data_IF_916741807654
#
_entry.id   IF_916741807654
#
_cell.length_a   1.000
_cell.length_b   1.000
_cell.length_c   1.000
_cell.angle_alpha   90.00
_cell.angle_beta   90.00
_cell.angle_gamma   90.00
#
_symmetry.space_group_name_H-M   'P 1'
#
loop_
_entity.id
_entity.type
_entity.pdbx_description
1 polymer ?
#
# COMPACT_ATOMS: atom_id res chain seq x y z
N UNK A 1 2.30 -17.91 14.11
CA UNK A 1 1.93 -19.09 12.87
C UNK A 1 1.98 -18.80 11.49
N UNK A 2 2.59 -18.80 10.54
CA UNK A 2 2.50 -18.00 9.44
C UNK A 2 1.62 -18.79 8.85
N UNK A 3 1.10 -19.74 8.44
CA UNK A 3 -0.11 -20.85 8.33
C UNK A 3 -1.56 -20.40 8.88
N UNK A 4 -1.42 -20.12 9.99
CA UNK A 4 -3.14 -19.37 10.61
C UNK A 4 -2.99 -17.83 9.61
N UNK A 5 -1.64 -17.36 10.02
CA UNK A 5 -2.25 -16.05 9.08
C UNK A 5 -2.33 -15.92 7.63
N UNK A 6 -1.93 -16.79 6.92
CA UNK A 6 -2.60 -16.91 5.67
C UNK A 6 -3.74 -17.51 5.22
N UNK A 7 -4.32 -18.06 6.45
CA UNK A 7 -4.89 -18.81 6.41
C UNK A 7 -6.62 -17.75 6.75
N UNK A 8 -6.21 -16.63 7.74
CA UNK A 8 -6.87 -15.75 8.10
C UNK A 8 -6.66 -14.63 7.43
N UNK A 9 -5.98 -14.64 6.00
CA UNK A 9 -5.80 -13.17 5.00
C UNK A 9 -7.04 -13.90 3.75
N UNK A 10 -7.11 -14.74 3.54
CA UNK A 10 -7.61 -15.84 2.54
C UNK A 10 -9.30 -15.04 3.12
N UNK A 11 -9.59 -15.73 4.22
CA UNK A 11 -10.61 -15.19 5.41
C UNK A 11 -11.34 -14.28 5.05
N UNK A 12 -9.95 -13.30 5.61
CA UNK A 12 -10.46 -11.58 5.63
C UNK A 12 -10.87 -10.94 4.02
N UNK A 13 -9.95 -11.45 2.98
CA UNK A 13 -10.05 -11.03 1.89
C UNK A 13 -11.67 -11.35 1.22
N UNK A 14 -12.02 -12.50 1.50
CA UNK A 14 -13.54 -13.34 0.90
C UNK A 14 -14.65 -12.25 2.22
N UNK A 15 -14.66 -11.96 2.97
CA UNK A 15 -15.29 -11.32 3.97
C UNK A 15 -15.63 -9.95 3.57
N UNK A 16 -14.37 -9.15 3.25
CA UNK A 16 -14.42 -7.81 2.49
C UNK A 16 -14.79 -7.91 1.15
N UNK A 17 -14.52 -8.93 0.36
CA UNK A 17 -15.48 -9.25 -0.92
C UNK A 17 -16.85 -8.69 -0.87
N UNK A 18 -17.72 -9.79 0.08
CA UNK A 18 -18.83 -10.28 0.51
C UNK A 18 -19.76 -8.80 1.04
N UNK A 19 -18.92 -8.06 1.66
CA UNK A 19 -19.57 -7.27 2.55
C UNK A 19 -19.50 -6.15 2.18
N UNK A 20 -18.95 -6.22 1.57
CA UNK A 20 -17.82 -4.23 1.12
C UNK A 20 -17.69 -4.54 -0.67
N UNK A 21 -18.50 -5.38 -1.32
CA UNK A 21 -18.28 -4.99 -2.98
C UNK A 21 -18.71 -4.16 -3.89
N UNK A 22 -19.16 -3.21 -3.38
CA UNK A 22 -19.63 -1.79 -4.25
C UNK A 22 -18.62 -1.04 -4.00
N UNK A 23 -18.39 -0.51 -2.64
CA UNK A 23 -17.26 0.31 -1.84
C UNK A 23 -15.63 -0.03 -3.08
N UNK A 24 -15.29 -1.53 -2.81
CA UNK A 24 -14.07 -2.11 -3.34
C UNK A 24 -14.60 -1.73 -4.64
N UNK A 25 -15.59 -2.35 -5.22
CA UNK A 25 -15.60 -1.09 -7.17
C UNK A 25 -15.29 0.09 -7.10
N UNK A 26 -15.99 0.78 -6.52
CA UNK A 26 -15.91 2.01 -6.74
C UNK A 26 -14.23 2.31 -6.04
N UNK A 27 -13.86 2.23 -5.32
CA UNK A 27 -12.27 2.57 -5.13
C UNK A 27 -11.32 1.97 -6.09
N UNK A 28 -11.68 0.66 -6.63
CA UNK A 28 -10.63 -0.11 -8.05
C UNK A 28 -10.95 1.35 -9.00
N UNK A 29 -11.99 1.63 -9.03
CA UNK A 29 -12.74 2.41 -10.38
C UNK A 29 -11.83 3.72 -10.56
N UNK A 30 -12.32 4.52 -9.56
CA UNK A 30 -11.31 5.91 -9.33
C UNK A 30 -9.65 5.94 -8.62
N UNK A 31 -9.30 4.68 -8.59
CA UNK A 31 -7.75 4.20 -8.28
C UNK A 31 -6.84 4.83 -9.38
N UNK A 32 -5.68 6.07 -9.17
CA UNK A 32 -4.88 5.75 -10.22
C UNK A 32 -3.49 5.58 -10.13
N UNK A 33 -2.89 5.04 -11.59
CA UNK A 33 -1.72 4.66 -11.75
C UNK A 33 -0.33 6.19 -12.03
N UNK A 34 0.09 6.25 -10.81
CA UNK A 34 1.28 7.33 -11.21
C UNK A 34 2.99 6.72 -12.22
N UNK A 35 3.02 7.26 -12.47
CA UNK A 35 4.61 6.64 -13.42
C UNK A 35 5.35 7.80 -13.45
N UNK A 36 6.65 7.74 -13.22
CA UNK A 36 7.85 9.30 -13.89
C UNK A 36 6.71 9.98 -15.13
N UNK A 37 7.03 11.17 -14.78
CA UNK A 37 6.16 11.95 -15.51
C UNK A 37 4.91 12.22 -16.31
N UNK A 38 4.29 10.99 -15.23
CA UNK A 38 2.48 11.79 -15.27
C UNK A 38 2.14 12.45 -13.91
N UNK A 39 3.26 12.95 -13.57
CA UNK A 39 2.68 13.76 -11.81
C UNK A 39 3.31 15.23 -12.60
N UNK A 40 2.38 16.29 -12.99
CA UNK A 40 1.79 17.77 -13.39
C UNK A 40 2.56 18.53 -12.18
N UNK A 41 2.79 19.46 -12.88
CA UNK A 41 3.95 20.56 -11.85
C UNK A 41 2.87 19.97 -10.53
N UNK A 42 3.19 20.19 -9.56
CA UNK A 42 3.09 20.42 -7.92
C UNK A 42 2.65 22.07 -8.07
N UNK A 43 1.47 21.98 -7.35
CA UNK A 43 1.53 23.77 -7.45
C UNK A 43 1.82 24.42 -6.32
N UNK A 44 2.69 25.06 -6.34
CA UNK A 44 3.50 26.06 -5.08
C UNK A 44 2.64 26.17 -3.88
N UNK A 45 1.19 26.28 -4.51
CA UNK A 45 0.24 26.88 -3.18
C UNK A 45 0.45 25.91 -2.04
N UNK A 46 1.93 25.56 -1.29
CA UNK A 46 1.67 25.01 0.20
C UNK A 46 1.96 25.91 0.93
N UNK A 47 0.74 25.96 1.70
CA UNK A 47 0.15 26.78 2.92
C UNK A 47 1.59 26.28 3.56
N UNK A 48 2.34 27.51 3.90
CA UNK A 48 3.26 27.40 5.09
C UNK A 48 2.86 26.80 6.55
N UNK A 49 3.57 26.43 7.08
CA UNK A 49 3.61 25.26 8.23
C UNK A 49 2.67 24.16 8.59
N UNK A 50 3.14 23.18 7.55
CA UNK A 50 2.72 21.84 8.10
C UNK A 50 3.43 21.55 9.16
N UNK A 51 2.33 21.20 10.37
CA UNK A 51 2.79 20.69 11.21
C UNK A 51 3.42 19.34 11.59
N UNK A 52 4.15 18.85 11.89
CA UNK A 52 4.86 17.48 11.54
C UNK A 52 4.67 16.56 13.14
N UNK A 53 4.70 15.51 13.45
CA UNK A 53 5.00 14.87 15.08
C UNK A 53 5.08 13.52 14.60
N UNK A 54 6.21 13.27 15.12
CA UNK A 54 6.52 11.56 15.51
C UNK A 54 5.85 11.06 16.47
N UNK A 55 5.12 10.19 16.05
CA UNK A 55 4.45 9.13 16.73
C UNK A 55 5.31 7.48 16.86
N UNK A 56 5.24 7.44 18.35
CA UNK A 56 5.32 6.02 18.16
C UNK A 56 4.83 4.73 18.33
N UNK A 57 3.95 4.58 17.21
CA UNK A 57 2.97 3.96 16.71
C UNK A 57 2.77 3.18 15.62
N UNK A 58 1.68 2.19 15.48
CA UNK A 58 1.87 1.98 14.15
C UNK A 58 1.36 2.78 13.62
N UNK A 59 0.78 2.52 11.52
CA UNK A 59 0.26 3.62 10.68
C UNK A 59 -1.70 3.14 11.09
N UNK A 60 -2.34 1.93 11.48
CA UNK A 60 -3.38 1.86 11.68
C UNK A 60 -3.79 3.07 13.25
N UNK A 61 -3.27 2.63 14.12
CA UNK A 61 -3.66 3.12 15.69
C UNK A 61 -3.14 4.37 15.59
N UNK A 62 -2.14 5.26 14.41
CA UNK A 62 -2.28 6.49 14.06
C UNK A 62 -3.72 7.00 13.56
N UNK A 63 -3.87 5.83 12.54
CA UNK A 63 -5.52 6.86 12.17
C UNK A 63 -6.85 6.64 13.04
N UNK A 64 -6.74 5.94 13.40
CA UNK A 64 -7.97 5.78 14.58
C UNK A 64 -7.30 6.80 15.96
N UNK A 65 -6.50 7.04 15.86
CA UNK A 65 -6.29 8.69 17.14
C UNK A 65 -6.86 9.63 16.21
N UNK A 66 -6.92 9.56 15.57
CA UNK A 66 -7.83 10.77 14.45
C UNK A 66 -9.26 10.63 14.55
N UNK A 67 -10.05 11.87 14.94
CA UNK A 67 -11.33 12.31 14.46
C UNK A 67 -11.83 10.96 12.89
N UNK A 68 -13.08 10.56 13.44
CA UNK A 68 -13.54 9.63 12.15
C UNK A 68 -13.85 10.32 10.78
N UNK A 69 -13.74 11.90 11.27
CA UNK A 69 -14.61 12.37 10.03
C UNK A 69 -13.08 13.00 9.20
N UNK A 70 -11.80 12.88 9.55
CA UNK A 70 -10.46 13.45 9.26
C UNK A 70 -10.40 12.70 8.10
N UNK A 71 -9.91 13.82 6.91
CA UNK A 71 -9.36 13.39 5.77
C UNK A 71 -7.86 12.85 6.15
N UNK A 72 -7.36 11.70 5.71
CA UNK A 72 -6.34 11.06 5.72
C UNK A 72 -5.78 10.34 4.53
N UNK A 73 -4.49 10.95 3.97
CA UNK A 73 -4.34 9.73 3.68
C UNK A 73 -2.87 8.86 3.88
N UNK A 74 -2.71 7.54 4.05
CA UNK A 74 -2.05 6.54 4.35
C UNK A 74 -0.68 6.49 3.31
N UNK A 75 0.74 6.38 3.97
CA UNK A 75 1.30 5.76 2.97
C UNK A 75 1.77 4.28 3.16
N UNK A 76 1.24 3.46 1.70
CA UNK A 76 1.68 1.86 2.10
C UNK A 76 3.23 1.55 1.80
N UNK A 77 4.33 1.31 2.43
CA UNK A 77 5.46 0.71 1.87
C UNK A 77 5.51 -0.83 1.45
N UNK A 78 4.61 -0.97 0.00
CA UNK A 78 4.29 -2.24 -0.63
C UNK A 78 5.54 -2.51 -1.37
N UNK A 79 5.12 -3.58 -1.68
CA UNK A 79 6.00 -4.85 -2.56
C UNK A 79 5.90 -4.19 -3.78
N UNK A 80 7.01 -4.42 -4.33
CA UNK A 80 7.14 -3.84 -5.84
C UNK A 80 6.13 -5.36 -7.17
N UNK A 81 6.08 -6.10 -6.17
CA UNK A 81 5.82 -7.34 -7.03
C UNK A 81 4.16 -7.84 -6.80
N UNK A 82 4.04 -8.10 -5.94
CA UNK A 82 2.99 -8.43 -5.03
C UNK A 82 1.58 -7.82 -4.86
N UNK A 83 0.65 -7.56 -4.61
CA UNK A 83 -0.58 -6.86 -4.11
C UNK A 83 -0.48 -6.88 -2.65
N UNK A 84 -0.56 -6.36 -1.82
CA UNK A 84 -0.83 -6.44 -0.44
C UNK A 84 0.48 -7.23 0.10
N UNK A 85 1.83 -7.44 -0.39
CA UNK A 85 3.27 -7.99 -0.14
C UNK A 85 2.92 -9.60 0.39
N UNK A 86 3.38 -10.16 0.86
CA UNK A 86 3.11 -11.29 1.12
C UNK A 86 1.95 -11.75 2.05
N UNK A 87 1.21 -10.88 2.05
CA UNK A 87 -0.04 -11.61 2.83
C UNK A 87 -0.69 -12.94 3.12
N UNK A 88 -0.69 -12.91 1.63
CA UNK A 88 -1.52 -14.62 1.85
C UNK A 88 -0.58 -15.69 1.67
N UNK A 89 1.00 -15.63 2.54
CA UNK A 89 1.83 -16.29 2.61
C UNK A 89 2.23 -16.28 4.57
N UNK A 90 0.73 -15.38 4.95
CA UNK A 90 1.25 -15.07 6.06
C UNK A 90 2.21 -14.46 6.96
N UNK A 91 2.68 -13.22 6.08
CA UNK A 91 3.55 -13.00 6.84
C UNK A 91 2.79 -10.90 6.95
N UNK A 92 4.11 -10.55 8.26
CA UNK A 92 2.76 -9.60 8.84
C UNK A 92 4.12 -8.06 9.33
N UNK A 93 4.35 -7.46 7.97
CA UNK A 93 5.02 -6.15 7.93
C UNK A 93 3.71 -5.20 7.94
N UNK A 94 4.33 -3.73 7.57
CA UNK A 94 3.19 -2.46 7.64
C UNK A 94 2.05 -2.82 6.44
N UNK A 95 2.45 -3.54 5.13
CA UNK A 95 1.78 -3.24 4.08
C UNK A 95 0.61 -4.42 4.47
N UNK A 96 0.90 -5.56 5.14
CA UNK A 96 0.17 -6.85 5.32
C UNK A 96 -0.71 -6.26 6.33
N UNK A 97 -0.34 -5.53 7.31
CA UNK A 97 -1.26 -5.34 8.17
C UNK A 97 -2.27 -4.06 8.32
N UNK A 98 -1.92 -2.97 7.19
CA UNK A 98 -3.25 -2.53 6.38
C UNK A 98 -4.01 -3.44 5.31
N UNK A 99 -3.53 -4.18 5.09
CA UNK A 99 -4.21 -5.37 4.28
C UNK A 99 -5.30 -6.06 5.42
N UNK A 100 -4.84 -6.53 6.62
CA UNK A 100 -5.61 -6.91 7.50
C UNK A 100 -6.60 -6.52 8.27
N UNK A 101 -6.05 -5.02 8.18
CA UNK A 101 -7.12 -4.30 9.41
C UNK A 101 -8.16 -3.40 8.15
N UNK A 102 -7.94 -3.73 7.06
CA UNK A 102 -9.33 -3.23 5.41
C UNK A 102 -9.21 -4.19 4.54
N UNK A 103 -9.82 -3.56 3.43
CA UNK A 103 -10.21 -4.08 1.90
C UNK A 103 -9.25 -3.65 1.14
N UNK A 104 -8.21 -3.21 1.69
CA UNK A 104 -6.96 -2.91 0.96
C UNK A 104 -6.57 -3.85 -0.23
N UNK A 105 -5.93 -5.11 0.34
CA UNK A 105 -5.91 -5.79 -0.61
C UNK A 105 -6.88 -6.34 -2.09
N UNK A 106 -8.17 -6.40 -1.80
CA UNK A 106 -9.23 -6.62 -2.37
C UNK A 106 -9.11 -5.22 -3.36
N UNK A 107 -8.32 -4.35 -2.93
CA UNK A 107 -8.31 -3.00 -4.42
C UNK A 107 -6.86 -3.48 -4.98
N UNK A 108 -6.28 -3.27 -4.77
CA UNK A 108 -4.96 -3.65 -5.02
C UNK A 108 -4.50 -5.12 -6.11
N UNK A 109 -5.05 -5.88 -5.76
CA UNK A 109 -5.54 -7.24 -6.37
C UNK A 109 -5.83 -6.84 -7.95
N UNK A 110 -7.06 -5.64 -8.14
CA UNK A 110 -7.12 -5.85 -9.34
C UNK A 110 -6.21 -4.90 -10.03
N UNK A 111 -5.56 -4.31 -9.40
CA UNK A 111 -4.16 -3.47 -10.19
C UNK A 111 -3.85 -4.45 -11.01
N UNK A 112 -4.14 -4.84 -12.37
CA UNK A 112 -3.53 -6.46 -12.55
C UNK A 112 -2.35 -5.67 -13.57
N UNK A 113 -2.53 -4.58 -14.42
CA UNK A 113 -1.61 -3.66 -15.54
C UNK A 113 -0.75 -2.87 -14.67
N UNK A 114 -0.71 -2.46 -13.36
CA UNK A 114 0.22 -1.94 -12.67
C UNK A 114 1.28 -3.12 -12.10
N UNK A 115 0.58 -4.11 -11.69
CA UNK A 115 1.88 -5.37 -11.22
C UNK A 115 2.39 -6.58 -12.53
N UNK A 116 1.99 -6.42 -13.61
CA UNK A 116 2.56 -7.04 -14.87
C UNK A 116 3.62 -6.17 -15.05
N UNK A 117 3.33 -4.30 -15.07
CA UNK A 117 4.25 -3.84 -15.44
C UNK A 117 5.33 -3.15 -14.25
N UNK A 118 5.57 -3.23 -13.37
CA UNK A 118 6.51 -3.49 -12.43
C UNK A 118 7.07 -4.57 -12.39
N UNK A 119 6.57 -5.93 -12.47
CA UNK A 119 7.45 -7.03 -12.87
C UNK A 119 8.63 -7.24 -13.68
N UNK A 120 8.13 -6.63 -15.06
CA UNK A 120 9.19 -6.28 -16.41
C UNK A 120 9.93 -5.16 -15.81
N UNK A 121 9.30 -4.04 -15.01
CA UNK A 121 10.62 -2.85 -14.92
C UNK A 121 11.00 -2.82 -14.02
N UNK A 122 11.68 -3.84 -13.18
CA UNK A 122 12.69 -4.14 -11.82
C UNK A 122 13.59 -3.36 -11.89
N UNK A 123 14.49 -2.56 -12.68
CA UNK A 123 15.52 -1.96 -12.70
C UNK A 123 16.16 -2.23 -11.42
N UNK A 124 16.69 -3.49 -11.43
CA UNK A 124 18.01 -4.09 -10.99
C UNK A 124 17.36 -3.61 -9.26
N UNK A 125 16.33 -4.02 -9.11
CA UNK A 125 15.80 -3.68 -7.88
C UNK A 125 15.93 -2.23 -6.97
N UNK A 126 16.39 -1.04 -8.01
CA UNK A 126 16.12 0.48 -7.51
C UNK A 126 14.26 0.55 -8.25
N UNK A 127 14.12 -0.45 -9.05
CA UNK A 127 11.93 0.18 -9.47
C UNK A 127 12.45 1.54 -10.54
N UNK A 128 10.74 1.47 -10.79
CA UNK A 128 10.90 2.98 -11.27
C UNK A 128 9.69 3.71 -10.56
N UNK A 129 9.98 4.90 -10.69
CA UNK A 129 9.40 5.88 -9.78
C UNK A 129 7.49 5.84 -10.50
N UNK A 130 7.08 4.80 -9.46
CA UNK A 130 6.02 4.58 -9.64
C UNK A 130 4.43 4.32 -8.00
N UNK A 131 3.58 4.84 -8.25
CA UNK A 131 2.70 4.94 -7.26
C UNK A 131 1.27 4.47 -7.90
N UNK A 132 0.40 3.36 -6.89
CA UNK A 132 -1.02 3.63 -6.62
C UNK A 132 -1.93 4.50 -6.10
N UNK A 133 -2.40 5.79 -6.45
CA UNK A 133 -3.85 5.84 -5.48
C UNK A 133 -4.86 5.64 -5.22
N UNK A 134 -5.56 4.92 -3.98
CA UNK A 134 -6.76 4.17 -4.17
C UNK A 134 -6.99 4.90 -2.98
N UNK A 135 -8.26 5.77 -3.61
CA UNK A 135 -9.14 6.51 -2.31
C UNK A 135 -10.26 5.18 -1.71
N UNK A 136 -10.63 6.05 -0.70
CA UNK A 136 -12.11 5.90 0.23
C UNK A 136 -11.77 4.28 0.49
N UNK A 137 -10.60 3.81 1.13
CA UNK A 137 -10.26 2.28 1.80
C UNK A 137 -10.84 2.69 3.11
N UNK A 138 -12.08 1.47 3.92
CA UNK A 138 -12.18 1.55 4.56
C UNK A 138 -11.76 0.85 6.07
N UNK A 139 -10.95 0.84 6.47
CA UNK A 139 -10.10 0.56 7.96
C UNK A 139 -11.20 -0.13 9.07
N UNK A 140 -10.29 -0.94 9.61
CA UNK A 140 -12.06 -1.78 10.42
C UNK A 140 -10.38 -2.42 12.06
N UNK A 141 -11.21 -1.65 13.24
CA UNK A 141 -10.51 -2.03 14.53
C UNK A 141 -11.16 -1.61 15.23
N UNK A 142 -11.37 -3.13 16.32
CA UNK A 142 -12.56 -3.62 16.56
C UNK A 142 -14.19 -2.81 16.49
N UNK A 143 -14.98 -2.36 17.36
CA UNK A 143 -16.35 -1.83 16.76
C UNK A 143 -16.12 -0.53 15.63
N UNK A 144 -14.82 0.39 15.68
CA UNK A 144 -14.50 1.54 15.08
C UNK A 144 -14.15 1.46 13.30
N UNK A 145 -14.82 2.46 12.56
CA UNK A 145 -14.06 2.39 11.45
C UNK A 145 -13.63 3.70 10.67
N UNK A 146 -12.69 3.97 10.12
CA UNK A 146 -12.51 5.02 9.52
C UNK A 146 -11.68 4.70 7.91
N UNK A 147 -12.02 5.65 7.35
CA UNK A 147 -11.75 5.67 5.31
C UNK A 147 -10.45 6.66 5.49
N UNK A 148 -9.93 6.23 4.52
CA UNK A 148 -8.39 7.16 4.01
C UNK A 148 -8.14 6.80 3.13
N UNK A 149 -7.80 7.18 2.34
CA UNK A 149 -6.89 7.27 0.73
C UNK A 149 -5.58 6.89 1.21
N UNK A 150 -5.20 5.53 0.40
CA UNK A 150 -3.75 5.04 0.15
C UNK A 150 -2.89 5.71 -0.75
N UNK A 151 -1.27 5.73 -0.97
CA UNK A 151 -0.80 6.04 -1.60
C UNK A 151 0.11 4.54 -1.20
N UNK A 152 -0.10 3.47 -2.26
CA UNK A 152 1.01 2.46 -2.40
C UNK A 152 2.20 3.05 -3.22
N UNK A 153 3.22 2.67 -2.91
CA UNK A 153 4.86 3.27 -2.86
C UNK A 153 5.73 2.12 -2.75
N UNK A 154 6.21 1.24 -3.45
CA UNK A 154 7.65 0.85 -2.96
C UNK A 154 9.02 1.66 -3.03
N UNK A 155 9.72 1.36 -2.01
CA UNK A 155 11.27 1.89 -1.89
C UNK A 155 12.07 0.88 -3.05
N UNK A 156 12.97 0.87 -3.05
CA UNK A 156 13.87 0.35 -3.84
C UNK A 156 14.86 -0.56 -2.83
N UNK A 157 15.10 -2.15 -3.13
CA UNK A 157 15.43 -2.90 -2.47
C UNK A 157 16.98 -2.94 -2.25
N UNK A 158 17.21 -2.83 -0.78
CA UNK A 158 18.88 -2.64 -0.60
C UNK A 158 19.79 -3.87 -1.01
N UNK A 159 18.93 -5.19 -0.81
CA UNK A 159 19.97 -6.21 -0.94
C UNK A 159 20.02 -6.23 -2.51
N UNK A 160 19.49 -5.41 -3.26
CA UNK A 160 19.49 -5.96 -5.11
C UNK A 160 20.36 -4.61 -5.45
N UNK A 161 21.08 -3.47 -4.63
CA UNK A 161 22.38 -2.88 -4.65
C UNK A 161 23.61 -3.22 -4.61
N UNK A 162 23.75 -4.45 -3.72
CA UNK A 162 24.85 -4.92 -2.74
C UNK A 162 25.23 -6.41 -3.46
N UNK A 163 24.82 -6.78 -4.10
CA UNK A 163 24.90 -8.14 -4.62
C UNK A 163 25.80 -8.05 -5.94
N UNK A 164 26.08 -6.96 -6.67
CA UNK A 164 27.43 -6.88 -7.40
C UNK A 164 28.68 -7.10 -6.58
N UNK A 165 29.03 -8.31 -6.24
CA UNK A 165 30.57 -8.32 -5.71
C UNK A 165 31.24 -7.92 -7.51
N UNK A 166 32.31 -6.46 -7.54
CA UNK A 166 32.84 -6.27 -8.50
C UNK A 166 33.58 -7.85 -8.86
N UNK A 167 33.03 -8.30 -10.20
CA UNK A 167 34.57 -9.18 -11.16
C UNK A 167 35.57 -8.20 -11.03
N UNK A 168 36.48 -8.54 -10.32
CA UNK A 168 37.96 -8.15 -10.82
C UNK A 168 38.07 -9.80 -11.76
N UNK A 169 38.17 -8.95 -13.18
CA UNK A 169 38.75 -9.77 -14.11
C UNK A 169 40.81 -9.81 -13.60
N UNK A 170 40.98 -10.18 -13.49
CA UNK A 170 42.69 -10.70 -13.34
C UNK A 170 42.82 -10.49 -14.95
#
# INVERSE_FOLDING_TARGET
DSQFLAADAVRHTKEMQENFAPDIASSVERSQIFRRGTIGEISKNTKQGLDTQLLKMDTVTALFSLPADSHVCLLNFASFRYPGGQLLSGSMAQAEALCHESFLYNVLEKQTDYYAWTNQNTNHGLYQDSAIFSPDILFFRDDREHYADVVTCAAPKRSCLFDRKPRFTE
#
